data_IF_508822973090
#
_entry.id   IF_508822973090
#
_cell.length_a   1.000
_cell.length_b   1.000
_cell.length_c   1.000
_cell.angle_alpha   90.00
_cell.angle_beta   90.00
_cell.angle_gamma   90.00
#
_symmetry.space_group_name_H-M   'P 1'
#
loop_
_entity.id
_entity.type
_entity.pdbx_description
1 polymer ?
#
# COMPACT_ATOMS: atom_id res chain seq x y z
N UNK A 1 -3.31 -21.43 32.28
CA UNK A 1 -2.25 -21.14 31.32
C UNK A 1 -3.54 -21.70 29.67
N UNK A 2 -4.20 -20.49 29.26
CA UNK A 2 -4.69 -21.12 28.11
C UNK A 2 -4.19 -20.83 26.52
N UNK A 3 -3.84 -22.27 26.13
CA UNK A 3 -2.63 -22.19 24.87
C UNK A 3 -3.39 -21.58 23.65
N UNK A 4 -3.08 -20.40 23.31
CA UNK A 4 -3.98 -19.55 21.74
C UNK A 4 -2.91 -19.87 20.87
N UNK A 5 -3.23 -21.02 20.06
CA UNK A 5 -2.85 -21.21 19.07
C UNK A 5 -3.83 -21.72 17.95
N UNK A 6 -3.78 -21.45 16.48
CA UNK A 6 -3.48 -20.57 15.65
C UNK A 6 -4.26 -19.65 14.67
N UNK A 7 -5.26 -19.14 15.26
CA UNK A 7 -6.81 -18.22 14.94
C UNK A 7 -6.15 -17.60 13.66
N UNK A 8 -5.00 -17.19 13.50
CA UNK A 8 -4.40 -16.02 12.85
C UNK A 8 -5.10 -16.18 11.06
N UNK A 9 -4.77 -17.60 10.97
CA UNK A 9 -5.38 -17.95 9.18
C UNK A 9 -6.66 -18.11 9.00
N UNK A 10 -7.32 -18.65 9.50
CA UNK A 10 -8.74 -18.96 9.46
C UNK A 10 -9.84 -17.55 9.28
N UNK A 11 -9.41 -16.50 10.15
CA UNK A 11 -9.69 -15.30 9.87
C UNK A 11 -9.46 -14.50 8.47
N UNK A 12 -8.42 -14.79 8.23
CA UNK A 12 -7.92 -14.19 6.96
C UNK A 12 -8.38 -14.60 5.77
N UNK A 13 -8.49 -16.02 5.66
CA UNK A 13 -9.16 -16.68 4.66
C UNK A 13 -10.67 -16.14 4.41
N UNK A 14 -11.16 -15.86 5.51
CA UNK A 14 -12.59 -15.38 5.55
C UNK A 14 -13.10 -14.00 5.31
N UNK A 15 -11.99 -13.16 5.66
CA UNK A 15 -12.00 -12.32 5.51
C UNK A 15 -11.77 -11.58 3.34
N UNK A 16 -10.62 -13.06 3.25
CA UNK A 16 -10.73 -12.71 1.99
C UNK A 16 -12.04 -13.31 0.77
N UNK A 17 -12.24 -14.13 1.27
CA UNK A 17 -13.71 -14.56 0.80
C UNK A 17 -14.85 -13.30 0.87
N UNK A 18 -15.22 -12.96 1.78
CA UNK A 18 -15.60 -11.27 2.09
C UNK A 18 -15.47 -10.20 0.78
N UNK A 19 -13.92 -10.67 0.59
CA UNK A 19 -13.47 -9.25 -0.20
C UNK A 19 -13.59 -9.47 -1.58
N UNK A 20 -13.75 -10.74 -2.04
CA UNK A 20 -14.35 -11.16 -3.55
C UNK A 20 -15.27 -11.06 -3.57
N UNK A 21 -16.54 -11.47 -2.73
CA UNK A 21 -18.24 -11.26 -2.87
C UNK A 21 -18.12 -9.82 -2.67
N UNK A 22 -17.59 -8.92 -2.23
CA UNK A 22 -17.89 -7.04 -2.37
C UNK A 22 -17.10 -6.79 -3.57
N UNK A 23 -15.89 -7.28 -4.21
CA UNK A 23 -15.33 -7.25 -5.18
C UNK A 23 -16.72 -7.30 -6.62
N UNK A 24 -17.34 -8.64 -6.50
CA UNK A 24 -18.17 -8.47 -7.19
C UNK A 24 -19.60 -8.28 -7.25
N UNK A 25 -19.49 -7.25 -6.25
CA UNK A 25 -21.23 -6.39 -6.10
C UNK A 25 -20.51 -5.16 -6.73
N UNK A 26 -19.59 -4.66 -6.28
CA UNK A 26 -18.83 -3.47 -6.65
C UNK A 26 -18.48 -3.59 -8.74
N UNK A 27 -18.17 -4.50 -9.29
CA UNK A 27 -18.55 -4.96 -10.32
C UNK A 27 -20.07 -4.80 -11.17
N UNK A 28 -20.62 -5.43 -10.40
CA UNK A 28 -21.89 -5.41 -10.94
C UNK A 28 -22.60 -3.91 -11.11
N UNK A 29 -22.42 -3.36 -9.39
CA UNK A 29 -22.87 -1.75 -9.67
C UNK A 29 -22.09 -1.33 -10.97
N UNK A 30 -20.57 -1.04 -11.25
CA UNK A 30 -19.78 -0.32 -12.29
C UNK A 30 -20.35 -0.54 -13.75
N UNK A 31 -21.07 -1.90 -14.20
CA UNK A 31 -21.35 -2.40 -15.06
C UNK A 31 -22.57 -1.87 -16.05
N UNK A 32 -23.57 -1.74 -14.55
CA UNK A 32 -24.76 -1.24 -15.18
C UNK A 32 -24.91 0.40 -15.74
N UNK A 33 -25.05 0.65 -17.23
CA UNK A 33 -25.12 1.65 -17.60
C UNK A 33 -26.02 2.47 -16.76
N UNK A 34 -26.17 3.09 -16.22
CA UNK A 34 -26.98 4.07 -15.33
C UNK A 34 -27.39 4.59 -16.59
N UNK A 35 -28.89 4.72 -17.14
CA UNK A 35 -29.75 5.59 -17.72
C UNK A 35 -29.87 7.07 -17.19
N UNK A 36 -29.04 7.82 -17.57
CA UNK A 36 -29.33 9.52 -17.45
C UNK A 36 -29.38 10.18 -15.94
N UNK A 37 -28.70 10.25 -14.96
CA UNK A 37 -27.77 11.12 -14.58
C UNK A 37 -27.30 11.23 -13.27
N UNK A 38 -26.16 11.87 -13.04
CA UNK A 38 -26.01 12.35 -11.84
C UNK A 38 -25.83 12.03 -10.57
N UNK A 39 -25.57 10.63 -10.31
CA UNK A 39 -25.50 10.27 -9.08
C UNK A 39 -23.71 10.45 -8.71
N UNK A 40 -23.31 11.37 -8.65
CA UNK A 40 -21.75 11.58 -8.18
C UNK A 40 -21.71 10.74 -6.42
N UNK A 41 -22.76 10.46 -6.00
CA UNK A 41 -23.30 9.72 -4.84
C UNK A 41 -22.39 8.19 -4.81
N UNK A 42 -22.81 7.83 -5.60
CA UNK A 42 -22.87 6.46 -6.26
C UNK A 42 -21.42 6.46 -6.84
N UNK A 43 -20.94 7.02 -7.51
CA UNK A 43 -19.79 6.78 -7.60
C UNK A 43 -18.80 7.22 -6.64
N UNK A 44 -18.92 8.19 -5.38
CA UNK A 44 -18.32 8.44 -4.70
C UNK A 44 -17.94 7.22 -3.72
N UNK A 45 -19.41 6.40 -3.73
CA UNK A 45 -19.55 5.04 -3.06
C UNK A 45 -18.75 4.19 -3.76
N UNK A 46 -18.79 3.38 -5.03
CA UNK A 46 -17.96 2.92 -5.73
C UNK A 46 -16.62 3.21 -5.33
N UNK A 47 -15.64 4.43 -5.65
CA UNK A 47 -14.96 4.97 -4.72
C UNK A 47 -14.25 4.31 -3.54
N UNK A 48 -15.03 4.51 -2.67
CA UNK A 48 -14.74 4.43 -1.09
C UNK A 48 -14.61 2.74 -1.34
N UNK A 49 -15.40 2.33 -1.86
CA UNK A 49 -15.50 1.08 -1.49
C UNK A 49 -14.54 0.36 -2.07
N UNK A 50 -14.04 0.11 -3.07
CA UNK A 50 -12.67 0.12 -4.13
C UNK A 50 -11.31 0.33 -3.53
N UNK A 51 -11.20 1.50 -2.76
CA UNK A 51 -10.03 2.04 -2.12
C UNK A 51 -9.99 0.96 -0.26
N UNK A 52 -11.41 0.72 -0.08
CA UNK A 52 -11.20 -0.08 1.14
C UNK A 52 -11.31 -1.87 0.86
N UNK A 53 -11.03 -2.06 -0.54
CA UNK A 53 -10.97 -3.34 -0.83
C UNK A 53 -9.61 -3.59 -1.12
N UNK A 54 -9.24 -2.72 -1.69
CA UNK A 54 -7.54 -2.55 -1.96
C UNK A 54 -6.77 -2.46 -0.98
N UNK A 55 -7.23 -1.61 0.00
CA UNK A 55 -6.23 -1.22 1.89
C UNK A 55 -6.68 -2.58 2.34
N UNK A 56 -7.76 -3.49 2.58
CA UNK A 56 -8.11 -4.58 2.65
C UNK A 56 -7.37 -5.60 2.60
N UNK A 57 -7.23 -5.82 1.32
CA UNK A 57 -6.21 -6.98 0.49
C UNK A 57 -5.06 -6.99 0.61
N UNK A 58 -4.07 -5.63 0.57
CA UNK A 58 -3.18 -5.13 1.08
C UNK A 58 -2.76 -5.38 2.73
N UNK A 59 -3.34 -5.22 3.70
CA UNK A 59 -3.29 -5.25 5.19
C UNK A 59 -3.44 -7.06 5.28
N UNK A 60 -4.28 -7.48 4.75
CA UNK A 60 -4.28 -9.01 5.10
C UNK A 60 -2.89 -9.82 3.59
N UNK A 61 -2.68 -9.40 3.13
CA UNK A 61 -1.47 -9.85 2.34
C UNK A 61 0.03 -9.40 3.58
N UNK A 62 -0.08 -8.49 4.02
CA UNK A 62 1.40 -7.83 5.21
C UNK A 62 1.30 -8.32 6.51
N UNK A 63 -0.21 -9.07 6.64
CA UNK A 63 -0.35 -10.06 7.67
C UNK A 63 -0.14 -11.62 7.58
N UNK A 64 -0.21 -11.73 6.50
CA UNK A 64 0.21 -12.96 5.72
C UNK A 64 1.61 -13.83 5.70
N UNK A 65 2.84 -12.53 6.12
CA UNK A 65 4.19 -12.52 5.36
C UNK A 65 4.58 -13.70 7.23
N UNK A 66 5.31 -14.41 6.83
CA UNK A 66 5.78 -15.23 7.27
C UNK A 66 6.84 -14.63 8.55
N UNK A 67 6.74 -15.89 9.20
CA UNK A 67 8.09 -16.06 10.88
C UNK A 67 9.00 -14.82 10.80
N UNK A 68 9.39 -14.45 9.83
CA UNK A 68 11.09 -13.82 9.49
C UNK A 68 10.32 -12.46 9.59
N UNK A 69 9.20 -11.40 9.38
CA UNK A 69 9.41 -9.93 9.39
C UNK A 69 8.87 -9.54 8.20
N UNK A 70 9.66 -10.59 7.13
CA UNK A 70 9.02 -9.82 5.62
C UNK A 70 7.80 -10.65 4.84
N UNK A 71 7.10 -9.98 4.58
CA UNK A 71 6.11 -10.73 3.44
C UNK A 71 6.23 -10.92 2.06
N UNK A 72 6.33 -12.37 2.02
CA UNK A 72 6.95 -12.81 0.41
C UNK A 72 5.58 -12.10 -0.43
N UNK A 73 5.70 -12.94 -2.01
CA UNK A 73 4.73 -12.78 -2.50
C UNK A 73 3.22 -13.27 -2.26
N UNK A 74 2.42 -12.22 -2.64
CA UNK A 74 0.92 -12.95 -1.92
C UNK A 74 0.51 -14.25 -2.86
N UNK A 75 -0.23 -15.08 -2.45
CA UNK A 75 -0.75 -16.58 -2.92
C UNK A 75 -1.78 -15.76 -4.47
N UNK A 76 -2.02 -16.62 -5.70
CA UNK A 76 -1.98 -16.41 -6.51
C UNK A 76 -3.41 -16.12 -6.75
N UNK A 77 -4.58 -16.72 -5.63
CA UNK A 77 -5.88 -16.02 -5.44
C UNK A 77 -6.08 -14.86 -5.00
N UNK A 78 -5.21 -14.03 -3.97
CA UNK A 78 -5.16 -12.94 -3.36
C UNK A 78 -4.93 -12.11 -4.42
N UNK A 79 -3.80 -11.75 -5.44
CA UNK A 79 -3.18 -11.89 -5.93
C UNK A 79 -4.27 -11.06 -7.49
N UNK A 80 -4.74 -12.34 -7.34
CA UNK A 80 -5.83 -12.01 -8.84
C UNK A 80 -6.76 -11.18 -8.22
N UNK A 81 -7.24 -11.09 -7.35
CA UNK A 81 -8.30 -10.16 -6.58
C UNK A 81 -7.76 -9.02 -6.37
N UNK A 82 -6.99 -8.88 -6.01
CA UNK A 82 -6.36 -7.63 -5.81
C UNK A 82 -6.17 -7.06 -7.11
N UNK A 83 -5.29 -7.59 -7.96
CA UNK A 83 -5.77 -6.42 -9.54
C UNK A 83 -6.98 -6.56 -10.29
N UNK A 84 -8.13 -7.16 -9.83
CA UNK A 84 -9.04 -6.89 -10.68
C UNK A 84 -9.54 -5.54 -9.79
N UNK A 85 -9.23 -5.84 -8.77
CA UNK A 85 -10.11 -4.30 -8.04
C UNK A 85 -9.25 -3.02 -8.02
N UNK A 86 -7.96 -3.61 -8.50
CA UNK A 86 -6.83 -2.16 -8.79
C UNK A 86 -7.06 -1.82 -10.31
N UNK A 87 -7.80 -2.47 -11.55
CA UNK A 87 -8.22 -2.89 -12.53
C UNK A 87 -9.78 -2.07 -12.19
N UNK A 88 -10.41 -1.93 -11.76
CA UNK A 88 -11.54 -1.12 -11.17
C UNK A 88 -11.46 0.51 -10.72
N UNK A 89 -10.14 0.46 -9.47
CA UNK A 89 -9.69 1.80 -9.38
C UNK A 89 -8.86 2.54 -10.19
N UNK A 90 -8.63 2.09 -11.66
CA UNK A 90 -7.65 2.74 -12.82
C UNK A 90 -9.50 2.99 -13.51
N UNK A 91 -9.98 2.40 -13.90
CA UNK A 91 -11.14 2.91 -14.67
C UNK A 91 -11.93 4.05 -14.03
N UNK A 92 -11.56 4.12 -12.40
CA UNK A 92 -12.30 5.12 -11.78
C UNK A 92 -11.44 6.57 -11.42
N UNK A 93 -10.04 6.50 -12.53
CA UNK A 93 -8.97 7.36 -12.16
C UNK A 93 -8.50 7.60 -10.55
N UNK A 94 -8.58 6.65 -9.73
CA UNK A 94 -7.80 6.53 -8.45
C UNK A 94 -6.71 5.93 -8.67
N UNK A 95 -5.27 6.48 -8.06
CA UNK A 95 -4.70 5.38 -7.97
C UNK A 95 -3.18 5.26 -8.78
N UNK A 96 -2.08 6.14 -8.75
CA UNK A 96 -1.08 5.87 -9.08
C UNK A 96 0.06 5.11 -8.33
N UNK A 97 -0.48 5.53 -6.86
CA UNK A 97 0.61 4.55 -5.57
C UNK A 97 0.51 3.20 -5.12
N UNK A 98 -0.89 2.74 -5.88
CA UNK A 98 -0.91 1.31 -5.63
C UNK A 98 -0.62 0.70 -6.46
N UNK A 99 0.26 0.92 -7.79
CA UNK A 99 1.06 0.39 -8.58
C UNK A 99 2.23 -0.29 -7.66
N UNK A 100 2.71 0.32 -6.79
CA UNK A 100 3.74 -0.14 -5.79
C UNK A 100 3.56 -1.57 -5.23
N UNK A 101 2.25 -1.28 -4.82
CA UNK A 101 1.69 -2.54 -3.56
C UNK A 101 1.72 -3.54 -4.88
N UNK A 102 1.00 -3.47 -6.16
CA UNK A 102 0.49 -4.73 -6.96
C UNK A 102 1.66 -5.28 -7.56
N UNK A 103 2.73 -4.70 -7.32
CA UNK A 103 4.14 -5.18 -8.02
C UNK A 103 5.17 -6.32 -6.81
N UNK A 104 5.09 -5.35 -5.52
CA UNK A 104 5.76 -6.22 -4.47
C UNK A 104 4.55 -7.66 -4.37
N UNK A 105 2.97 -7.89 -3.87
CA UNK A 105 2.64 -8.95 -3.79
C UNK A 105 2.84 -9.61 -5.02
N UNK A 106 3.31 -9.11 -6.24
CA UNK A 106 3.56 -9.94 -7.72
C UNK A 106 4.78 -10.07 -7.38
N UNK A 107 5.64 -10.24 -6.35
CA UNK A 107 7.12 -10.82 -6.33
C UNK A 107 7.85 -10.03 -7.95
N UNK A 108 7.54 -8.71 -8.18
CA UNK A 108 7.95 -8.39 -9.15
C UNK A 108 9.29 -7.93 -9.06
N UNK A 109 10.16 -7.67 -9.37
CA UNK A 109 11.72 -7.28 -9.63
C UNK A 109 11.60 -5.89 -8.66
N UNK A 110 12.65 -6.09 -7.46
CA UNK A 110 12.70 -5.25 -6.62
C UNK A 110 13.41 -3.68 -7.15
N UNK A 111 14.27 -3.92 -8.12
CA UNK A 111 15.26 -2.91 -8.69
C UNK A 111 13.67 -2.16 -9.34
N UNK A 112 13.05 -2.68 -10.12
CA UNK A 112 12.49 -1.83 -11.61
C UNK A 112 11.24 -1.53 -10.11
N UNK A 113 10.83 -1.89 -9.36
CA UNK A 113 9.73 -1.62 -8.24
C UNK A 113 10.56 0.05 -7.72
N UNK A 114 11.88 -0.37 -7.39
CA UNK A 114 12.24 1.48 -6.71
C UNK A 114 12.54 2.39 -8.01
N UNK A 115 12.60 1.76 -8.75
CA UNK A 115 13.32 3.00 -9.95
C UNK A 115 11.74 3.51 -10.42
N UNK A 116 10.46 2.84 -10.48
CA UNK A 116 9.36 3.31 -10.76
C UNK A 116 8.88 4.14 -9.46
N UNK A 117 8.75 3.98 -8.22
CA UNK A 117 8.86 4.55 -6.58
C UNK A 117 9.33 5.83 -7.27
N UNK A 118 10.81 5.94 -7.57
CA UNK A 118 11.00 7.25 -7.54
C UNK A 118 10.96 8.02 -8.88
N UNK A 119 10.53 7.64 -9.90
CA UNK A 119 9.95 7.83 -10.80
C UNK A 119 8.45 8.98 -10.87
N UNK A 120 7.47 7.61 -10.00
CA UNK A 120 6.62 8.82 -9.28
C UNK A 120 6.80 9.85 -8.05
N UNK A 121 7.69 9.27 -7.29
CA UNK A 121 8.43 10.34 -6.59
C UNK A 121 8.68 12.06 -7.22
N UNK A 122 9.52 11.72 -8.09
CA UNK A 122 9.78 12.66 -8.87
C UNK A 122 8.81 13.43 -9.49
N UNK A 123 8.17 12.93 -10.34
CA UNK A 123 7.09 13.46 -10.98
C UNK A 123 5.87 14.56 -10.25
N UNK A 124 5.17 13.48 -8.87
CA UNK A 124 4.87 14.51 -8.20
C UNK A 124 4.96 15.35 -7.33
N UNK A 125 6.45 15.29 -7.24
CA UNK A 125 7.43 16.62 -6.59
C UNK A 125 6.91 18.07 -7.76
N UNK A 126 7.70 17.79 -8.77
CA UNK A 126 7.01 18.82 -9.46
C UNK A 126 5.55 19.06 -9.74
N UNK A 127 4.63 18.79 -9.91
CA UNK A 127 3.51 18.78 -9.67
C UNK A 127 2.15 19.39 -8.16
N UNK A 128 2.77 19.16 -7.27
CA UNK A 128 2.37 19.72 -6.21
C UNK A 128 2.51 20.94 -5.64
N UNK A 129 2.91 22.44 -6.76
CA UNK A 129 2.94 23.22 -6.92
C UNK A 129 2.09 24.32 -7.46
N UNK A 130 1.17 23.42 -8.10
CA UNK A 130 -0.51 24.01 -8.54
C UNK A 130 -1.26 23.06 -7.97
N UNK A 131 -2.08 24.05 -7.67
CA UNK A 131 -3.92 23.84 -6.62
C UNK A 131 -3.82 23.05 -5.25
N UNK A 132 -4.11 24.76 -4.56
CA UNK A 132 -4.51 24.48 -3.31
C UNK A 132 -5.85 23.39 -2.98
N UNK A 133 -5.72 22.32 -2.32
CA UNK A 133 -6.59 21.48 -1.70
C UNK A 133 -6.74 19.66 -2.00
N UNK A 134 -5.97 19.29 -2.96
CA UNK A 134 -5.77 18.06 -3.06
C UNK A 134 -4.41 17.33 -2.60
N UNK A 135 -3.52 18.65 -2.04
CA UNK A 135 -2.18 18.23 -1.81
C UNK A 135 -2.42 16.74 -0.63
N UNK A 136 -3.06 16.96 0.04
CA UNK A 136 -3.10 16.25 1.90
C UNK A 136 -3.35 14.45 1.08
N UNK A 137 -4.34 14.20 0.23
CA UNK A 137 -4.93 13.17 -0.24
C UNK A 137 -3.75 12.55 -1.18
N UNK A 138 -2.73 13.12 -1.35
CA UNK A 138 -1.54 12.73 -2.64
C UNK A 138 -0.36 12.65 -1.70
N UNK A 139 -0.22 13.81 -0.46
CA UNK A 139 0.86 13.13 0.55
C UNK A 139 0.94 12.25 1.50
N UNK A 140 -0.45 11.29 1.65
CA UNK A 140 -0.56 10.76 2.90
C UNK A 140 -0.20 9.24 1.54
N UNK A 141 -0.84 9.27 0.60
CA UNK A 141 -0.33 7.82 0.16
C UNK A 141 0.89 7.81 -0.45
N UNK A 142 1.90 9.03 -0.95
CA UNK A 142 3.24 8.86 -1.22
C UNK A 142 3.50 8.51 0.17
N UNK A 143 3.20 9.19 1.20
CA UNK A 143 3.92 8.65 2.66
C UNK A 143 3.70 7.11 2.91
N UNK A 144 2.45 6.28 2.43
CA UNK A 144 2.17 5.04 2.66
C UNK A 144 3.03 4.26 1.49
N UNK A 145 3.19 4.89 0.42
CA UNK A 145 3.95 4.09 -0.69
C UNK A 145 5.58 3.98 -0.42
N UNK A 146 6.22 4.56 0.01
CA UNK A 146 7.38 5.23 0.54
C UNK A 146 7.53 4.04 1.88
N UNK A 147 6.59 4.27 2.79
CA UNK A 147 6.64 3.07 3.85
C UNK A 147 6.53 1.74 3.39
N UNK A 148 5.74 1.36 2.42
CA UNK A 148 5.35 -0.48 2.12
C UNK A 148 7.19 -0.58 0.93
N UNK A 149 7.89 0.44 0.38
CA UNK A 149 9.01 0.32 -0.25
C UNK A 149 9.64 -0.03 0.70
N UNK A 150 10.41 0.68 1.56
CA UNK A 150 11.22 0.57 2.82
C UNK A 150 10.48 -0.64 3.50
N UNK A 151 9.58 -1.18 3.59
CA UNK A 151 9.46 -2.59 4.28
C UNK A 151 9.89 -3.95 3.29
N UNK A 152 9.78 -3.80 2.40
CA UNK A 152 9.49 -5.11 1.39
C UNK A 152 10.80 -4.21 0.37
N UNK A 153 11.70 -3.64 -0.26
CA UNK A 153 12.42 -3.38 -0.71
C UNK A 153 13.87 -3.62 -0.21
N UNK A 154 14.90 -4.75 -0.72
CA UNK A 154 16.31 -5.01 0.05
C UNK A 154 17.13 -3.89 0.15
N UNK A 155 17.24 -3.80 0.90
CA UNK A 155 18.48 -2.88 1.64
C UNK A 155 19.72 -2.30 0.44
N UNK A 156 20.16 -2.69 -0.82
CA UNK A 156 20.84 -2.74 -1.82
C UNK A 156 20.17 -1.64 -2.40
N UNK A 157 19.30 -1.82 -2.61
CA UNK A 157 18.50 -1.12 -3.74
C UNK A 157 18.48 0.57 -3.62
N UNK A 158 17.92 0.63 -2.22
CA UNK A 158 17.74 2.07 -2.01
C UNK A 158 19.71 2.82 -1.34
N UNK A 159 19.83 3.47 -2.74
CA UNK A 159 21.42 4.11 -2.79
C UNK A 159 20.79 5.64 -2.05
N UNK A 160 21.81 6.38 -1.34
CA UNK A 160 22.97 5.81 -0.98
C UNK A 160 23.20 5.26 0.42
N UNK A 161 23.52 4.87 2.02
CA UNK A 161 23.76 4.93 2.87
C UNK A 161 22.76 6.34 3.45
N UNK A 162 21.73 5.92 4.18
CA UNK A 162 21.43 7.21 4.66
C UNK A 162 19.78 7.65 4.04
N UNK A 163 19.71 6.90 2.65
CA UNK A 163 18.64 7.84 1.58
C UNK A 163 17.29 7.14 2.37
N UNK A 164 17.14 5.76 2.83
CA UNK A 164 15.94 4.80 3.01
C UNK A 164 15.46 5.61 4.68
N UNK A 165 16.40 6.19 5.34
CA UNK A 165 16.10 7.09 6.80
C UNK A 165 15.59 8.34 6.48
N UNK A 166 16.24 8.73 5.38
CA UNK A 166 15.54 10.83 4.73
C UNK A 166 14.29 10.14 4.52
N UNK A 167 14.08 9.08 3.15
CA UNK A 167 12.42 8.64 2.56
C UNK A 167 11.46 8.44 4.06
N UNK A 168 11.59 7.58 4.72
CA UNK A 168 11.07 6.94 5.94
C UNK A 168 10.72 8.27 6.91
N UNK A 169 11.84 9.20 7.23
CA UNK A 169 11.66 10.40 8.04
C UNK A 169 11.01 11.37 7.35
N UNK A 170 10.83 11.41 6.14
CA UNK A 170 9.88 12.15 5.08
C UNK A 170 8.63 11.97 5.53
N UNK A 171 8.02 10.68 5.19
CA UNK A 171 7.28 9.65 5.03
C UNK A 171 6.35 10.03 6.81
N UNK A 172 7.48 9.52 7.94
CA UNK A 172 7.23 10.04 8.85
C UNK A 172 6.20 11.27 9.42
N UNK A 173 7.06 12.43 9.06
CA UNK A 173 6.17 13.80 8.94
C UNK A 173 5.04 13.67 8.28
N UNK A 174 4.95 13.65 7.02
CA UNK A 174 3.49 13.28 6.71
C UNK A 174 2.70 12.55 7.30
N UNK A 175 2.72 11.49 8.01
CA UNK A 175 2.05 10.37 8.69
C UNK A 175 1.12 11.25 10.21
N UNK A 176 2.36 11.58 10.22
CA UNK A 176 2.30 12.64 11.40
C UNK A 176 1.52 13.86 11.28
N UNK A 177 1.03 14.52 10.42
CA UNK A 177 0.61 15.93 9.81
C UNK A 177 -1.01 15.07 9.64
N UNK A 178 -0.96 14.14 8.83
CA UNK A 178 -2.17 13.54 8.50
C UNK A 178 -2.82 12.87 9.86
N UNK A 179 -2.18 12.42 10.84
CA UNK A 179 -2.72 12.03 12.00
C UNK A 179 -2.99 10.65 12.14
N UNK A 180 -2.01 9.59 10.89
CA UNK A 180 -1.93 7.79 10.96
C UNK A 180 -1.30 7.91 11.59
N UNK A 181 -1.22 7.49 13.18
CA UNK A 181 -0.91 6.75 14.36
C UNK A 181 -0.14 5.49 14.30
N UNK A 182 -0.81 4.57 13.06
CA UNK A 182 -0.64 3.23 13.31
C UNK A 182 0.72 3.26 12.01
N UNK A 183 0.39 3.91 11.04
CA UNK A 183 1.39 3.84 9.93
C UNK A 183 2.77 4.81 10.39
N UNK A 184 2.53 5.48 11.57
CA UNK A 184 3.71 6.87 11.77
C UNK A 184 4.46 5.24 12.98
N UNK A 185 3.98 4.54 13.55
CA UNK A 185 4.65 3.75 14.80
C UNK A 185 5.50 3.07 13.58
N UNK A 186 5.06 2.09 12.58
CA UNK A 186 5.62 1.54 12.02
C UNK A 186 7.13 1.89 11.48
N UNK A 187 6.81 3.13 10.92
CA UNK A 187 8.01 4.05 10.62
C UNK A 187 9.23 4.35 11.53
N UNK A 188 8.51 4.73 12.80
CA UNK A 188 9.38 4.73 14.06
C UNK A 188 10.37 3.21 14.16
N UNK A 189 9.36 2.41 14.18
CA UNK A 189 10.33 0.62 14.24
C UNK A 189 11.08 0.47 13.29
N UNK A 190 11.10 1.01 11.70
CA UNK A 190 11.52 0.31 10.50
C UNK A 190 13.22 1.20 11.11
N UNK A 191 12.42 2.64 11.74
CA UNK A 191 13.94 3.54 11.69
C UNK A 191 14.71 2.85 12.75
N UNK A 192 13.95 2.57 13.74
CA UNK A 192 14.81 2.42 14.88
C UNK A 192 15.74 0.91 14.51
N UNK A 193 15.23 0.13 13.74
CA UNK A 193 16.00 -1.62 12.99
C UNK A 193 16.90 -0.44 12.23
N UNK A 194 17.10 0.02 11.49
CA UNK A 194 18.24 0.71 10.61
C UNK A 194 19.26 1.05 11.42
N UNK A 195 18.87 2.10 12.50
CA UNK A 195 20.06 2.54 13.53
C UNK A 195 20.63 1.26 14.18
N UNK A 196 20.14 0.38 14.83
CA UNK A 196 20.52 -0.68 15.32
C UNK A 196 21.09 -1.77 14.65
N UNK A 197 21.19 -1.78 13.43
CA UNK A 197 21.86 -2.90 12.07
C UNK A 197 23.25 -2.10 12.18
N UNK A 198 23.76 -0.98 12.36
CA UNK A 198 25.04 -0.10 11.90
C UNK A 198 26.04 -0.22 12.88
N UNK A 199 26.34 -1.84 13.44
CA UNK A 199 27.38 -1.51 14.24
C UNK A 199 28.06 -3.47 13.60
N UNK A 200 29.11 -3.11 13.60
CA UNK A 200 30.02 -4.47 12.85
C UNK A 200 29.62 -5.01 11.71
N UNK A 201 31.17 -4.22 10.60
CA UNK A 201 31.46 -4.88 9.75
C UNK A 201 32.71 -3.79 10.12
N UNK A 202 33.78 -3.51 10.33
CA UNK A 202 35.18 -3.87 9.61
C UNK A 202 36.25 -4.10 10.87
N UNK A 203 36.51 -5.34 10.52
CA UNK A 203 38.08 -5.74 10.96
C UNK A 203 39.08 -5.14 10.07
#
# INVERSE_FOLDING_TARGET
QMSLSPLKGEGAVSCLSHCDRASSYLRSSISVPLAQSGNWLNKGVELLVCDLLLTLRTSLWQRGGSTNGEPGPAPGSQLAGFQRDFSLGSLLHIIQPLSTTVRLMAGASPTRTHQLLEHNLRRRTHNSYTADGECVLGERERAHAILLACRHLPMPLLTPPGHRARLLAEAKRTLERVGDRRSLQDCQQILLRLSGGTTIAAS
#
